data_IF_221362377249
#
_entry.id   IF_221362377249
#
_cell.length_a   1.000
_cell.length_b   1.000
_cell.length_c   1.000
_cell.angle_alpha   90.00
_cell.angle_beta   90.00
_cell.angle_gamma   90.00
#
_symmetry.space_group_name_H-M   'P 1'
#
loop_
_entity.id
_entity.type
_entity.pdbx_description
1 polymer ?
#
# COMPACT_ATOMS: atom_id res chain seq x y z
N UNK A 1 -12.97 -20.04 26.42
CA UNK A 1 -14.09 -19.44 25.74
C UNK A 1 -13.44 -18.18 25.63
N UNK A 2 -13.03 -16.99 26.40
CA UNK A 2 -12.62 -15.60 26.00
C UNK A 2 -11.56 -15.46 25.73
N UNK A 3 -10.97 -16.35 25.55
CA UNK A 3 -8.95 -15.57 25.55
C UNK A 3 -9.03 -16.37 23.72
N UNK A 4 -9.57 -17.37 23.46
CA UNK A 4 -9.33 -17.54 21.90
C UNK A 4 -9.98 -16.85 21.27
N UNK A 5 -11.12 -15.80 21.85
CA UNK A 5 -11.94 -14.59 20.49
C UNK A 5 -10.44 -13.62 20.89
N UNK A 6 -10.13 -13.22 21.68
CA UNK A 6 -8.79 -11.86 21.62
C UNK A 6 -7.31 -12.58 21.02
N UNK A 7 -7.04 -14.14 20.62
CA UNK A 7 -5.86 -14.29 20.08
C UNK A 7 -6.31 -14.27 18.30
N UNK A 8 -7.59 -14.83 17.93
CA UNK A 8 -8.09 -14.33 16.91
C UNK A 8 -8.46 -13.36 16.59
N UNK A 9 -8.41 -11.96 16.99
CA UNK A 9 -8.48 -11.00 16.51
C UNK A 9 -7.46 -9.86 16.40
N UNK A 10 -6.55 -10.46 17.51
CA UNK A 10 -4.82 -10.21 17.32
C UNK A 10 -4.37 -10.37 16.17
N UNK A 11 -4.53 -11.80 15.31
CA UNK A 11 -4.11 -12.42 14.52
C UNK A 11 -4.68 -11.53 13.42
N UNK A 12 -5.78 -11.46 12.56
CA UNK A 12 -6.76 -10.80 12.10
C UNK A 12 -6.12 -9.12 11.54
N UNK A 13 -5.58 -8.43 13.17
CA UNK A 13 -5.20 -6.78 12.53
C UNK A 13 -4.06 -6.78 12.08
N UNK A 14 -3.03 -7.96 11.71
CA UNK A 14 -1.78 -8.04 11.54
C UNK A 14 -1.75 -8.19 10.13
N UNK A 15 -2.96 -8.05 9.10
CA UNK A 15 -3.06 -8.39 7.69
C UNK A 15 -2.49 -7.07 7.40
N UNK A 16 -1.16 -6.82 6.88
CA UNK A 16 -0.24 -5.84 6.64
C UNK A 16 -0.65 -4.96 5.51
N UNK A 17 -1.34 -3.46 5.73
CA UNK A 17 -1.62 -2.13 4.97
C UNK A 17 -0.59 -2.21 4.12
N UNK A 18 -0.92 -2.57 3.09
CA UNK A 18 0.43 -2.78 1.37
C UNK A 18 -0.41 -1.44 0.69
N UNK A 19 0.48 -0.55 0.96
CA UNK A 19 -0.07 0.49 0.39
C UNK A 19 0.55 0.16 -1.01
N UNK A 20 0.29 0.09 -2.04
CA UNK A 20 0.59 0.50 -3.22
C UNK A 20 0.79 1.32 -3.94
N UNK A 21 1.82 1.86 -4.84
CA UNK A 21 2.05 3.57 -5.10
C UNK A 21 2.00 3.06 -6.45
N UNK A 22 1.26 4.04 -6.54
CA UNK A 22 0.48 4.03 -8.58
C UNK A 22 1.54 5.49 -8.75
N UNK A 23 2.21 5.36 -10.42
CA UNK A 23 2.79 6.53 -10.74
C UNK A 23 1.72 7.01 -12.09
N UNK A 24 1.06 8.25 -12.13
CA UNK A 24 0.91 8.96 -13.46
C UNK A 24 1.54 9.92 -14.04
N UNK A 25 1.72 9.97 -15.46
CA UNK A 25 2.24 10.97 -16.23
C UNK A 25 0.87 11.41 -17.22
N UNK A 26 0.85 12.53 -16.96
CA UNK A 26 -0.04 13.36 -17.63
C UNK A 26 0.65 13.82 -19.27
N UNK A 27 -0.99 14.58 -20.17
CA UNK A 27 0.22 15.28 -21.07
C UNK A 27 0.95 16.32 -22.05
N UNK A 28 0.89 16.82 -19.74
CA UNK A 28 1.94 17.86 -20.04
C UNK A 28 3.68 17.16 -19.12
N UNK A 29 3.39 16.46 -18.94
CA UNK A 29 4.70 15.31 -18.11
C UNK A 29 4.70 15.78 -16.69
N UNK A 30 3.69 16.01 -15.99
CA UNK A 30 3.31 16.51 -14.65
C UNK A 30 3.49 14.72 -14.05
N UNK A 31 4.33 14.59 -13.41
CA UNK A 31 4.32 13.65 -12.48
C UNK A 31 3.43 13.61 -10.78
N UNK A 32 2.17 12.48 -10.75
CA UNK A 32 1.57 12.48 -9.64
C UNK A 32 1.36 10.77 -9.27
N UNK A 33 1.84 11.00 -7.92
CA UNK A 33 1.70 9.63 -7.06
C UNK A 33 0.46 9.39 -6.47
N UNK A 34 -0.23 8.69 -6.31
CA UNK A 34 -1.12 8.24 -5.45
C UNK A 34 -1.56 6.54 -4.54
N UNK A 35 -2.17 6.38 -3.89
CA UNK A 35 -2.40 5.14 -3.10
C UNK A 35 -3.30 4.38 -3.89
N UNK A 36 -4.20 5.29 -4.56
CA UNK A 36 -4.73 4.59 -5.03
C UNK A 36 -4.88 4.00 -6.98
N UNK A 37 -5.26 3.05 -7.50
CA UNK A 37 -5.22 2.63 -8.73
C UNK A 37 -6.12 4.08 -9.44
N UNK A 38 -5.47 4.27 -10.44
CA UNK A 38 -6.23 5.36 -11.88
C UNK A 38 -6.07 4.79 -13.04
N UNK A 39 -6.99 5.22 -13.96
CA UNK A 39 -6.68 5.00 -15.32
C UNK A 39 -5.08 5.36 -15.92
N UNK A 40 -4.50 4.44 -16.62
CA UNK A 40 -3.42 5.30 -17.13
C UNK A 40 -2.35 5.26 -15.87
N UNK A 41 -2.77 5.46 -14.52
CA UNK A 41 -0.93 5.42 -13.48
C UNK A 41 -0.99 3.49 -13.97
N UNK A 42 0.45 3.75 -13.57
CA UNK A 42 1.16 2.11 -13.18
C UNK A 42 1.74 2.11 -11.75
N UNK A 43 1.26 0.89 -11.37
CA UNK A 43 1.70 0.75 -10.44
C UNK A 43 3.49 0.55 -10.67
N UNK A 44 3.72 1.12 -9.14
CA UNK A 44 5.22 1.53 -9.26
C UNK A 44 5.54 -0.19 -7.39
N UNK A 45 6.73 -0.53 -8.49
CA UNK A 45 7.25 -1.22 -7.38
C UNK A 45 8.60 -0.36 -6.62
N UNK A 46 8.65 -0.19 -5.36
CA UNK A 46 9.41 0.45 -4.42
C UNK A 46 10.33 -0.36 -3.96
N UNK A 47 11.58 -0.02 -3.50
CA UNK A 47 12.75 -0.93 -2.66
C UNK A 47 12.08 -0.97 -1.67
N UNK A 48 12.53 -1.36 -0.80
CA UNK A 48 12.48 -1.27 0.67
C UNK A 48 13.18 -0.07 0.74
N UNK A 49 12.43 0.46 2.08
CA UNK A 49 13.52 1.85 2.95
C UNK A 49 14.68 1.54 4.12
N UNK A 50 15.83 1.44 3.62
CA UNK A 50 16.66 0.98 4.66
C UNK A 50 17.31 2.56 5.12
N UNK A 51 17.29 2.70 6.27
CA UNK A 51 18.28 4.31 7.08
C UNK A 51 19.62 3.71 7.25
N UNK A 52 20.50 4.50 6.91
CA UNK A 52 22.06 4.32 7.25
C UNK A 52 22.26 4.95 8.05
#
# INVERSE_FOLDING_TARGET
>A
MRAFLFIGLTLFGALTARADIYKQVDDYGRVTYSNLPSKGAKKMELPELSTV
#
